data_IF_690054007616
#
_entry.id   IF_690054007616
#
_cell.length_a   1.000
_cell.length_b   1.000
_cell.length_c   1.000
_cell.angle_alpha   90.00
_cell.angle_beta   90.00
_cell.angle_gamma   90.00
#
_symmetry.space_group_name_H-M   'P 1'
#
loop_
_entity.id
_entity.type
_entity.pdbx_description
1 polymer ?
#
# COMPACT_ATOMS: atom_id res chain seq x y z
N UNK A 1 -13.43 -3.03 -6.75
CA UNK A 1 -14.10 -1.20 -6.40
C UNK A 1 -12.31 -0.62 -6.43
N UNK A 2 -12.64 0.42 -7.61
CA UNK A 2 -11.30 0.99 -8.21
C UNK A 2 -10.82 1.80 -6.84
N UNK A 3 -9.00 1.33 -6.74
CA UNK A 3 -8.34 1.68 -5.81
C UNK A 3 -8.20 3.50 -5.93
N UNK A 4 -8.70 4.38 -4.73
CA UNK A 4 -8.07 5.83 -4.70
C UNK A 4 -6.77 6.18 -4.72
N UNK A 5 -6.45 6.98 -5.41
CA UNK A 5 -5.07 7.56 -5.53
C UNK A 5 -4.77 8.75 -4.84
N UNK A 6 -3.59 9.09 -4.38
CA UNK A 6 -3.31 10.53 -2.99
C UNK A 6 -2.06 10.49 -3.28
N UNK A 7 -1.73 12.27 -3.55
CA UNK A 7 -0.08 12.64 -3.77
C UNK A 7 -0.10 13.09 -2.26
N UNK A 8 0.47 12.98 -1.08
CA UNK A 8 0.38 12.96 -0.32
C UNK A 8 1.67 12.60 0.60
N UNK A 9 2.28 13.22 1.62
CA UNK A 9 3.45 12.68 2.70
C UNK A 9 2.85 11.52 3.29
N UNK A 10 3.97 10.65 3.72
CA UNK A 10 3.20 9.37 4.24
C UNK A 10 2.81 9.52 5.62
N UNK A 11 2.88 10.38 6.11
CA UNK A 11 2.38 11.06 7.24
C UNK A 11 0.77 11.68 7.40
N UNK A 12 0.74 12.31 6.16
CA UNK A 12 -0.70 12.83 5.99
C UNK A 12 -1.51 11.39 5.44
N UNK A 13 -0.87 10.43 4.52
CA UNK A 13 -1.57 9.01 3.81
C UNK A 13 -2.05 8.07 4.92
N UNK A 14 -0.75 8.02 6.13
CA UNK A 14 -1.11 7.07 7.35
C UNK A 14 -2.39 7.86 8.31
N UNK A 15 -2.50 9.19 8.38
CA UNK A 15 -3.59 9.79 9.26
C UNK A 15 -4.65 9.93 8.27
N UNK A 16 -4.72 9.96 6.96
CA UNK A 16 -6.25 9.50 6.30
C UNK A 16 -6.67 7.96 6.31
N UNK A 17 -5.94 7.40 6.32
CA UNK A 17 -5.93 5.46 6.01
C UNK A 17 -6.54 5.71 7.83
N UNK A 18 -5.97 6.04 8.75
CA UNK A 18 -6.72 5.74 10.36
C UNK A 18 -7.42 6.73 10.46
N UNK A 19 -8.48 7.60 10.25
CA UNK A 19 -9.53 7.87 10.57
C UNK A 19 -10.41 7.30 9.30
N UNK A 20 -9.80 6.53 8.34
CA UNK A 20 -11.26 5.87 7.67
C UNK A 20 -11.41 4.54 8.41
N UNK A 21 -10.68 4.11 9.74
CA UNK A 21 -10.19 2.65 10.37
C UNK A 21 -9.16 1.76 9.96
N UNK A 22 -8.37 2.57 8.98
CA UNK A 22 -7.43 1.15 8.65
C UNK A 22 -5.61 1.50 9.86
N UNK A 23 -6.09 0.61 10.51
CA UNK A 23 -5.25 0.58 12.16
C UNK A 23 -4.30 -0.17 11.88
N UNK A 24 -4.18 -1.19 11.54
CA UNK A 24 -3.77 -2.21 11.83
C UNK A 24 -2.34 -2.20 11.01
N UNK A 25 -0.70 -2.57 10.73
CA UNK A 25 0.23 -2.74 10.49
C UNK A 25 0.57 -3.64 9.89
N UNK A 26 0.13 -3.93 8.40
CA UNK A 26 1.12 -5.04 7.70
C UNK A 26 2.09 -4.68 7.17
N UNK A 27 2.97 -3.97 8.00
CA UNK A 27 4.32 -4.04 7.45
C UNK A 27 5.31 -5.12 8.44
N UNK A 28 4.63 -5.05 9.25
CA UNK A 28 5.06 -6.31 10.19
C UNK A 28 4.73 -7.78 9.92
N UNK A 29 3.96 -7.54 9.16
CA UNK A 29 3.01 -8.85 8.90
C UNK A 29 3.18 -9.15 7.11
N UNK A 30 4.19 -8.58 6.80
CA UNK A 30 4.45 -8.76 5.33
C UNK A 30 4.44 -10.32 4.18
N UNK A 31 4.88 -10.92 5.32
CA UNK A 31 4.71 -12.88 4.96
C UNK A 31 3.22 -12.98 5.09
N UNK A 32 2.48 -12.89 5.09
CA UNK A 32 0.91 -13.36 4.88
C UNK A 32 0.89 -12.61 4.13
N UNK A 33 1.10 -11.50 3.80
CA UNK A 33 0.79 -10.86 2.14
C UNK A 33 1.22 -11.74 1.04
N UNK A 34 2.34 -12.38 1.30
CA UNK A 34 3.22 -13.19 0.62
C UNK A 34 2.52 -14.36 0.31
N UNK A 35 2.26 -14.84 1.56
CA UNK A 35 1.51 -16.23 1.63
C UNK A 35 0.47 -16.41 0.55
N UNK A 36 -0.97 -15.72 1.37
CA UNK A 36 -1.72 -15.62 1.21
C UNK A 36 -2.46 -14.17 0.16
N UNK A 37 -2.10 -13.83 -1.07
CA UNK A 37 -2.10 -12.43 -1.63
C UNK A 37 -3.80 -12.31 -1.83
N UNK A 38 -4.29 -13.48 -2.00
CA UNK A 38 -6.11 -13.37 -2.09
C UNK A 38 -6.89 -13.46 -1.35
N UNK A 39 -6.41 -13.22 0.13
CA UNK A 39 -6.82 -12.85 1.25
C UNK A 39 -6.83 -11.02 1.47
N UNK A 40 -6.14 -10.66 0.60
CA UNK A 40 -5.81 -8.96 0.44
C UNK A 40 -6.75 -8.57 -0.69
N UNK A 41 -7.40 -7.32 -0.13
CA UNK A 41 -7.89 -6.39 -1.35
C UNK A 41 -6.86 -4.93 -1.01
N UNK A 42 -6.33 -4.26 -1.89
CA UNK A 42 -5.96 -2.95 -1.86
C UNK A 42 -7.17 -2.42 -2.14
N UNK A 43 -7.16 -1.08 -1.54
CA UNK A 43 -8.78 -0.26 -1.77
C UNK A 43 -8.24 1.60 -1.48
N UNK A 44 -6.37 1.73 -1.62
CA UNK A 44 -6.18 2.75 -1.25
C UNK A 44 -4.68 3.16 -1.72
N UNK A 45 -4.14 3.90 -2.14
CA UNK A 45 -2.76 3.71 -2.53
C UNK A 45 -2.17 5.04 -2.86
N UNK A 46 -1.54 5.52 -1.51
CA UNK A 46 -0.93 6.82 -1.78
C UNK A 46 0.74 7.04 -1.88
N UNK A 47 0.82 7.74 -3.07
CA UNK A 47 2.40 7.60 -3.79
C UNK A 47 3.00 9.07 -3.17
N UNK A 48 4.13 9.10 -2.85
CA UNK A 48 4.96 10.18 -2.22
C UNK A 48 5.89 10.29 -3.38
N UNK A 49 6.12 11.52 -3.76
CA UNK A 49 7.82 11.60 -4.68
C UNK A 49 8.56 13.00 -3.66
N UNK A 50 9.36 12.25 -3.12
CA UNK A 50 9.92 12.56 -1.98
C UNK A 50 10.46 14.25 -2.70
N UNK A 51 10.25 15.78 -1.58
CA UNK A 51 10.80 16.86 -2.15
C UNK A 51 12.45 17.24 -2.05
N UNK A 52 12.88 16.12 -1.23
CA UNK A 52 14.26 16.36 -1.77
C UNK A 52 15.40 15.15 -2.56
N UNK A 53 14.77 14.13 -2.87
CA UNK A 53 15.82 13.71 -3.73
C UNK A 53 14.12 12.72 -4.86
N UNK A 54 14.17 13.10 -6.23
CA UNK A 54 13.45 12.55 -6.92
C UNK A 54 13.72 11.11 -6.85
N UNK A 55 14.54 10.36 -6.38
CA UNK A 55 14.76 8.80 -5.92
C UNK A 55 14.12 8.19 -5.09
N UNK A 56 13.81 9.28 -3.84
CA UNK A 56 12.95 8.93 -2.46
C UNK A 56 11.57 9.08 -3.14
N UNK A 57 10.76 7.61 -3.43
CA UNK A 57 9.47 7.32 -3.57
C UNK A 57 9.12 6.96 -2.27
N UNK A 58 8.06 6.43 -1.80
CA UNK A 58 7.46 5.68 -1.02
C UNK A 58 6.18 5.72 -1.15
N UNK A 59 5.07 4.47 -1.44
CA UNK A 59 3.84 4.25 -1.36
C UNK A 59 3.15 3.99 0.00
N UNK A 60 2.33 4.35 0.31
CA UNK A 60 1.09 3.83 1.32
C UNK A 60 0.23 2.70 0.51
N UNK A 61 -0.22 1.68 1.25
CA UNK A 61 -1.35 1.03 0.53
C UNK A 61 -1.96 0.89 1.60
N UNK A 62 -2.91 1.19 0.94
CA UNK A 62 -4.60 0.60 2.66
C UNK A 62 -4.97 -0.18 1.99
N UNK A 63 -4.94 -1.72 2.85
CA UNK A 63 -5.58 -2.86 2.48
C UNK A 63 -6.52 -3.26 3.65
N UNK A 64 -7.61 -3.99 3.00
CA UNK A 64 -8.26 -4.58 3.42
C UNK A 64 -8.30 -6.53 3.92
N UNK A 65 -8.06 -7.21 4.45
CA UNK A 65 -8.21 -8.75 5.04
C UNK A 65 -9.83 -9.01 4.22
N UNK A 66 -10.12 -10.05 3.77
CA UNK A 66 -11.17 -11.08 3.93
C UNK A 66 -11.57 -11.29 5.45
N UNK A 67 -11.19 -11.14 6.22
CA UNK A 67 -11.72 -11.75 7.45
C UNK A 67 -11.63 -10.22 8.27
N UNK A 68 -11.97 -8.79 7.17
CA UNK A 68 -12.50 -7.92 8.00
C UNK A 68 -11.16 -6.85 8.62
N UNK A 69 -10.20 -7.40 8.64
CA UNK A 69 -9.00 -6.23 9.31
C UNK A 69 -8.73 -5.39 7.98
N UNK A 70 -8.83 -4.04 8.79
CA UNK A 70 -8.05 -2.62 7.99
C UNK A 70 -6.75 -2.49 8.15
N UNK A 71 -5.62 -1.83 7.13
CA UNK A 71 -4.69 -1.65 7.83
C UNK A 71 -3.79 -1.08 6.98
N UNK A 72 -2.68 -0.39 7.24
CA UNK A 72 -1.35 0.33 5.99
C UNK A 72 0.07 -0.57 6.39
N UNK A 73 0.36 -0.20 4.65
CA UNK A 73 1.63 -1.17 4.77
C UNK A 73 2.04 -0.24 3.75
N UNK A 74 3.71 0.02 4.14
CA UNK A 74 4.46 1.41 3.41
C UNK A 74 5.57 0.57 2.83
N UNK A 75 5.77 0.93 1.24
CA UNK A 75 6.64 0.26 0.91
C UNK A 75 7.86 1.47 0.65
N UNK A 76 8.78 1.69 0.97
CA UNK A 76 9.78 2.71 0.55
C UNK A 76 10.46 2.25 -0.68
N UNK A 77 10.53 2.78 -1.75
CA UNK A 77 11.60 2.53 -3.01
C UNK A 77 12.83 3.17 -2.64
N UNK A 78 13.24 2.55 -2.01
CA UNK A 78 14.88 2.91 -1.90
C UNK A 78 15.35 1.52 -3.33
N UNK A 79 16.73 2.09 -3.78
CA UNK A 79 17.13 0.89 -4.97
C UNK A 79 17.51 -0.43 -4.30
N UNK A 80 17.80 -0.40 -3.08
CA UNK A 80 17.73 -1.76 -2.33
C UNK A 80 17.38 -2.23 -1.52
N UNK A 81 15.56 -1.88 -2.01
CA UNK A 81 14.71 -2.74 -0.95
C UNK A 81 13.83 -3.88 -1.38
N UNK A 82 14.02 -4.72 -1.83
CA UNK A 82 13.33 -5.70 -2.73
C UNK A 82 12.43 -6.13 -1.27
N UNK A 83 11.09 -5.51 -1.81
CA UNK A 83 9.86 -5.78 -0.75
C UNK A 83 9.03 -6.30 -1.46
N UNK A 84 9.13 -7.73 -1.69
CA UNK A 84 8.59 -8.68 -2.16
C UNK A 84 6.75 -8.44 -1.86
N UNK A 85 6.90 -8.33 -0.61
CA UNK A 85 5.55 -7.75 -0.60
C UNK A 85 4.25 -6.63 -1.22
N UNK A 86 5.42 -5.27 -1.29
CA UNK A 86 5.00 -4.76 -2.31
C UNK A 86 4.70 -4.86 -3.60
N UNK A 87 5.36 -5.71 -4.51
CA UNK A 87 5.26 -6.27 -5.48
C UNK A 87 3.50 -7.16 -5.70
N UNK A 88 3.51 -7.49 -4.54
CA UNK A 88 2.30 -8.44 -4.20
C UNK A 88 1.52 -7.75 -4.65
N UNK A 89 0.98 -6.43 -3.56
CA UNK A 89 -0.13 -5.94 -3.17
C UNK A 89 -0.10 -4.78 -4.76
N UNK A 90 1.12 -4.66 -5.55
CA UNK A 90 0.67 -3.77 -6.81
C UNK A 90 0.32 -4.71 -7.64
N UNK A 91 0.34 -5.98 -7.92
CA UNK A 91 -0.12 -6.97 -8.64
C UNK A 91 -1.68 -6.85 -8.19
N UNK A 92 -1.95 -7.24 -7.38
CA UNK A 92 -3.28 -7.51 -6.65
C UNK A 92 -4.25 -6.29 -6.57
N UNK A 93 -3.29 -4.74 -6.94
CA UNK A 93 -4.04 -3.38 -7.52
C UNK A 93 -4.42 -3.52 -9.00
N UNK A 94 -3.86 -3.93 -9.72
CA UNK A 94 -3.45 -4.45 -11.10
C UNK A 94 -5.40 -5.01 -11.38
N UNK A 95 -5.15 -6.01 -10.39
CA UNK A 95 -6.16 -7.99 -10.76
C UNK A 95 -7.55 -7.17 -10.18
N UNK A 96 -7.45 -6.37 -8.88
CA UNK A 96 -8.62 -6.29 -8.42
C UNK A 96 -9.49 -5.24 -9.23
N UNK A 97 -8.84 -4.17 -9.72
CA UNK A 97 -8.81 -3.18 -10.57
C UNK A 97 -8.34 -2.58 -11.79
N UNK A 98 -8.61 -3.35 -12.80
CA UNK A 98 -8.27 -3.32 -14.57
C UNK A 98 -7.19 -2.63 -15.05
N UNK A 99 -6.59 -0.99 -14.35
CA UNK A 99 -6.26 -0.19 -14.41
C UNK A 99 -5.59 0.57 -12.80
N UNK A 100 -4.88 0.05 -12.36
CA UNK A 100 -3.50 0.65 -11.62
C UNK A 100 -2.44 0.88 -12.46
N UNK A 101 -2.31 1.79 -13.74
CA UNK A 101 -1.84 2.27 -14.49
C UNK A 101 -0.45 3.47 -13.56
N UNK A 102 0.56 2.79 -13.28
CA UNK A 102 1.62 3.27 -12.39
C UNK A 102 2.18 4.49 -14.25
#
# INVERSE_FOLDING_TARGET
>A
MKPTYHYTTVLEALEDLKEKGFTYDFNIHQDDIKTNPHKYEVKHVYRYEGDADPDEESVVYGITSDSGEKGVFVAGFSANSDNDAALVLEKLCIESSGQCKL
#
